data_IF_519387225034
#
_entry.id   IF_519387225034
#
_cell.length_a   1.000
_cell.length_b   1.000
_cell.length_c   1.000
_cell.angle_alpha   90.00
_cell.angle_beta   90.00
_cell.angle_gamma   90.00
#
_symmetry.space_group_name_H-M   'P 1'
#
loop_
_entity.id
_entity.type
_entity.pdbx_description
1 polymer ?
#
# COMPACT_ATOMS: atom_id res chain seq x y z
N UNK A 1 5.29 24.17 9.13
CA UNK A 1 6.04 22.45 9.33
C UNK A 1 6.65 22.32 10.87
N UNK A 2 7.57 22.45 11.78
CA UNK A 2 7.98 22.17 12.87
C UNK A 2 6.72 22.02 13.62
N UNK A 3 5.43 22.41 13.79
CA UNK A 3 4.15 21.47 14.41
C UNK A 3 4.65 20.26 14.17
N UNK A 4 4.24 19.74 12.70
CA UNK A 4 3.79 18.37 12.04
C UNK A 4 4.89 17.30 12.85
N UNK A 5 5.92 18.04 12.67
CA UNK A 5 7.23 17.20 12.72
C UNK A 5 7.32 17.13 14.12
N UNK A 6 7.24 18.02 15.61
CA UNK A 6 6.41 17.78 16.70
C UNK A 6 5.55 16.45 17.08
N UNK A 7 4.62 16.41 16.21
CA UNK A 7 3.43 15.37 15.77
C UNK A 7 4.22 13.85 15.29
N UNK A 8 5.39 13.95 14.91
CA UNK A 8 6.24 12.16 14.70
C UNK A 8 5.86 12.46 12.89
N UNK A 9 5.29 13.18 11.84
CA UNK A 9 5.79 13.69 10.82
C UNK A 9 6.78 14.17 10.19
N UNK A 10 7.58 13.05 9.74
CA UNK A 10 8.91 12.99 9.04
C UNK A 10 9.29 13.75 7.94
N UNK A 11 7.94 13.78 7.10
CA UNK A 11 7.82 14.85 5.66
C UNK A 11 6.53 15.27 5.65
N UNK A 12 6.34 16.34 6.67
CA UNK A 12 5.37 16.96 6.18
C UNK A 12 4.80 18.03 4.96
N UNK A 13 6.05 17.91 4.22
CA UNK A 13 6.27 18.85 2.87
C UNK A 13 4.80 18.10 1.72
N UNK A 14 4.81 16.93 1.53
CA UNK A 14 3.87 16.00 0.67
C UNK A 14 2.60 15.95 1.78
N UNK A 15 2.40 16.26 2.93
CA UNK A 15 0.87 15.66 3.12
C UNK A 15 0.20 17.08 3.43
N UNK A 16 1.32 18.65 3.52
CA UNK A 16 0.86 20.08 3.26
C UNK A 16 0.63 20.43 2.14
N UNK A 17 1.12 19.62 0.75
CA UNK A 17 0.38 20.31 -0.57
C UNK A 17 -0.77 19.43 -0.65
N UNK A 18 -1.23 18.25 -0.46
CA UNK A 18 -2.02 17.42 -0.58
C UNK A 18 -3.42 17.66 0.17
N UNK A 19 -3.39 18.91 1.43
CA UNK A 19 -4.44 19.17 2.72
C UNK A 19 -4.22 20.97 1.68
N UNK A 20 -3.29 21.38 1.16
CA UNK A 20 -3.94 22.86 -0.20
C UNK A 20 -3.00 23.47 1.63
N UNK A 21 -2.45 23.19 2.17
CA UNK A 21 -1.34 24.15 2.99
C UNK A 21 -1.94 23.86 4.78
N UNK A 22 -3.16 23.25 4.60
CA UNK A 22 -3.91 23.13 5.51
C UNK A 22 -2.73 22.02 6.62
N UNK A 23 -2.38 22.63 7.82
CA UNK A 23 -1.51 21.53 8.73
C UNK A 23 -2.61 20.53 9.65
N UNK A 24 -3.78 20.88 9.95
CA UNK A 24 -4.41 20.05 11.02
C UNK A 24 -4.89 18.44 9.61
N UNK A 25 -5.54 18.96 8.53
CA UNK A 25 -5.54 17.97 7.13
C UNK A 25 -4.65 17.36 7.00
N UNK A 26 -2.82 17.81 7.37
CA UNK A 26 -2.25 16.93 6.73
C UNK A 26 -1.93 15.88 7.68
N UNK A 27 -2.14 16.57 9.57
CA UNK A 27 -2.14 15.51 10.65
C UNK A 27 -2.82 14.61 10.14
N UNK A 28 -4.28 14.90 10.28
CA UNK A 28 -5.39 13.77 10.13
C UNK A 28 -4.84 12.91 8.79
N UNK A 29 -4.88 13.16 7.66
CA UNK A 29 -4.18 12.35 6.84
C UNK A 29 -2.66 11.42 6.92
N UNK A 30 -1.89 11.78 7.58
CA UNK A 30 -0.93 11.10 8.08
C UNK A 30 -1.14 10.24 9.50
N UNK A 31 -2.23 10.28 10.23
CA UNK A 31 -2.86 9.50 11.05
C UNK A 31 -3.48 8.65 10.49
N UNK A 32 -4.41 9.01 9.53
CA UNK A 32 -5.15 7.68 9.04
C UNK A 32 -4.29 7.12 8.07
N UNK A 33 -2.94 7.61 7.20
CA UNK A 33 -1.91 6.82 6.70
C UNK A 33 -1.38 5.58 7.27
N UNK A 34 -1.44 5.99 9.15
CA UNK A 34 -0.49 5.70 9.92
C UNK A 34 -1.17 4.40 10.32
N UNK A 35 -2.52 4.61 10.89
CA UNK A 35 -3.81 3.45 11.29
C UNK A 35 -3.94 2.69 10.48
N UNK A 36 -3.67 2.65 9.44
CA UNK A 36 -4.07 2.08 7.85
C UNK A 36 -2.69 1.25 7.79
N UNK A 37 -1.84 1.88 8.26
CA UNK A 37 0.11 0.67 7.38
C UNK A 37 -0.07 -0.46 9.04
N UNK A 38 -0.41 0.37 10.25
CA UNK A 38 -0.39 -0.70 11.22
C UNK A 38 -1.61 -1.32 11.04
N UNK A 39 -2.62 -1.57 10.87
CA UNK A 39 -3.49 -2.50 10.61
C UNK A 39 -3.13 -3.56 9.80
N UNK A 40 -2.24 -2.67 8.44
CA UNK A 40 -1.06 -3.84 7.65
C UNK A 40 -0.32 -4.35 8.21
N UNK A 41 0.45 -4.28 9.06
CA UNK A 41 1.77 -4.84 9.45
C UNK A 41 1.09 -6.01 10.48
N UNK A 42 -0.55 -5.61 11.08
CA UNK A 42 -0.97 -6.37 12.33
C UNK A 42 -1.26 -7.72 11.39
N UNK A 43 -2.29 -7.63 10.04
CA UNK A 43 -1.86 -8.78 9.41
C UNK A 43 -0.67 -9.66 8.65
N UNK A 44 0.18 -8.90 8.41
CA UNK A 44 1.37 -9.86 7.72
C UNK A 44 2.00 -10.39 9.31
N UNK A 45 2.00 -10.06 10.22
CA UNK A 45 3.10 -10.59 11.77
C UNK A 45 1.96 -11.57 12.73
N UNK A 46 0.95 -11.31 12.03
CA UNK A 46 0.21 -12.33 13.39
C UNK A 46 -0.30 -13.55 12.82
N UNK A 47 0.53 -14.21 13.24
CA UNK A 47 0.55 -15.95 12.71
C UNK A 47 -0.83 -16.68 13.70
N UNK A 48 -1.20 -15.93 14.72
CA UNK A 48 -2.87 -16.94 15.03
C UNK A 48 -4.11 -16.38 14.32
N UNK A 49 -4.05 -16.10 13.09
CA UNK A 49 -4.46 -15.83 12.33
C UNK A 49 -4.91 -16.70 11.06
N UNK A 50 -6.00 -17.52 10.75
CA UNK A 50 -6.90 -18.37 9.59
C UNK A 50 -6.58 -17.31 8.67
N UNK A 51 -6.24 -18.27 7.06
CA UNK A 51 -6.27 -17.38 5.70
C UNK A 51 -7.59 -16.67 6.06
N UNK A 52 -8.65 -17.29 6.56
CA UNK A 52 -10.07 -16.61 6.20
C UNK A 52 -10.24 -15.12 7.10
N UNK A 53 -9.59 -14.98 8.08
CA UNK A 53 -9.89 -14.16 9.00
C UNK A 53 -8.59 -13.07 8.50
N UNK A 54 -7.58 -13.43 7.75
CA UNK A 54 -6.58 -13.07 7.12
C UNK A 54 -7.45 -11.75 6.04
N UNK A 55 -8.46 -12.84 5.22
CA UNK A 55 -8.70 -12.23 4.04
C UNK A 55 -9.38 -11.16 4.45
N UNK A 56 -10.89 -11.60 5.31
CA UNK A 56 -11.65 -10.73 5.79
C UNK A 56 -10.78 -9.09 6.17
N UNK A 57 -9.95 -9.53 6.97
CA UNK A 57 -9.10 -8.41 7.42
C UNK A 57 -8.48 -7.27 5.83
N UNK A 58 -7.92 -8.27 5.29
CA UNK A 58 -7.77 -7.27 3.65
C UNK A 58 -8.86 -6.28 3.28
N UNK A 59 -9.79 -7.20 3.24
CA UNK A 59 -10.98 -6.82 2.69
C UNK A 59 -11.68 -5.69 3.32
N UNK A 60 -11.48 -5.62 4.75
CA UNK A 60 -12.00 -3.95 5.46
C UNK A 60 -10.63 -3.31 4.81
N UNK A 61 -10.20 -3.42 5.08
CA UNK A 61 -8.68 -2.47 4.86
C UNK A 61 -9.14 -1.87 3.40
N UNK A 62 -9.11 -2.50 2.21
CA UNK A 62 -9.37 -2.47 1.20
C UNK A 62 -8.32 -3.03 0.68
N UNK A 63 -8.59 -3.76 -0.31
CA UNK A 63 -7.70 -5.05 -1.13
C UNK A 63 -6.58 -4.16 -2.23
N UNK A 64 -7.04 -3.18 -2.70
CA UNK A 64 -6.31 -2.60 -3.44
C UNK A 64 -5.31 -1.26 -2.77
N UNK A 65 -5.59 -0.84 -1.62
CA UNK A 65 -4.95 -0.46 -0.75
C UNK A 65 -3.63 -1.26 0.23
N UNK A 66 -4.43 -2.86 0.48
CA UNK A 66 -3.53 -3.56 1.09
C UNK A 66 -2.90 -3.68 0.11
N UNK A 67 -2.56 -4.01 -1.21
CA UNK A 67 -1.74 -4.37 -2.09
C UNK A 67 -0.71 -3.49 -3.02
N UNK A 68 -1.24 -2.25 -2.51
CA UNK A 68 0.07 -1.36 -2.52
C UNK A 68 0.97 -1.53 -1.38
N UNK A 69 0.38 -1.19 -0.14
CA UNK A 69 1.32 -1.22 1.00
C UNK A 69 2.03 -2.56 0.83
N UNK A 70 1.26 -3.76 0.44
CA UNK A 70 2.47 -4.83 0.37
C UNK A 70 3.90 -4.54 -0.96
N UNK A 71 3.18 -4.33 -2.04
CA UNK A 71 4.29 -3.92 -2.96
C UNK A 71 5.23 -3.09 -2.62
N UNK A 72 4.98 -2.10 -1.45
CA UNK A 72 6.17 -0.33 -1.42
C UNK A 72 6.61 -1.38 0.32
N UNK A 73 6.11 -2.46 0.63
CA UNK A 73 7.26 -3.76 1.73
C UNK A 73 8.27 -4.19 0.86
N UNK A 74 7.69 -4.81 0.22
CA UNK A 74 8.64 -5.65 -1.03
C UNK A 74 9.77 -4.99 -1.40
N UNK A 75 9.35 -3.96 -2.57
CA UNK A 75 9.81 -2.90 -2.62
C UNK A 75 11.26 -2.51 -1.31
N UNK A 76 10.72 -1.86 -0.88
CA UNK A 76 12.19 -1.75 0.73
C UNK A 76 12.53 -2.83 1.27
N UNK A 77 12.07 -4.06 0.91
CA UNK A 77 12.95 -5.61 1.90
C UNK A 77 14.14 -4.96 0.46
N UNK A 78 13.96 -5.13 -0.96
CA UNK A 78 14.54 -5.12 -1.65
C UNK A 78 15.63 -4.37 -1.53
N UNK A 79 15.07 -3.29 -1.29
CA UNK A 79 15.88 -1.49 -1.47
C UNK A 79 17.06 -2.17 -0.22
N UNK A 80 16.98 -2.67 0.57
CA UNK A 80 17.28 -3.17 2.06
C UNK A 80 18.40 -3.88 2.06
N UNK A 81 18.36 -4.64 0.81
CA UNK A 81 19.08 -6.44 0.22
C UNK A 81 20.03 -5.26 -0.65
N UNK A 82 20.02 -4.68 -1.56
CA UNK A 82 20.81 -4.39 -2.50
C UNK A 82 21.41 -2.76 -2.10
N UNK A 83 20.75 -2.31 -1.49
CA UNK A 83 21.37 -0.96 -1.23
C UNK A 83 21.66 0.00 0.59
N UNK A 84 21.28 -1.08 1.33
CA UNK A 84 21.21 -1.06 2.74
C UNK A 84 20.24 -0.09 3.42
N UNK A 85 18.96 0.32 2.55
CA UNK A 85 18.02 1.46 2.99
C UNK A 85 17.07 1.22 2.17
N UNK A 86 15.57 1.45 2.67
CA UNK A 86 14.41 1.46 1.72
C UNK A 86 13.76 2.73 1.32
N UNK A 87 12.87 2.99 0.83
CA UNK A 87 12.56 4.17 0.55
C UNK A 87 11.08 4.73 1.03
N UNK A 88 10.10 3.80 0.88
CA UNK A 88 8.86 4.57 1.71
C UNK A 88 8.31 3.88 2.74
N UNK A 89 8.69 3.35 3.80
CA UNK A 89 8.82 2.88 5.19
C UNK A 89 9.71 3.52 5.96
N UNK A 90 10.35 4.87 5.69
CA UNK A 90 11.42 5.31 6.45
C UNK A 90 10.81 5.12 7.96
N UNK A 91 9.93 4.87 9.22
CA UNK A 91 9.49 5.13 10.15
C UNK A 91 9.89 3.19 10.00
N UNK A 92 10.40 1.98 9.53
CA UNK A 92 10.37 0.58 9.71
C UNK A 92 11.33 0.11 9.05
N UNK A 93 12.30 1.15 9.14
CA UNK A 93 13.96 0.72 8.35
C UNK A 93 14.93 -0.41 9.21
N UNK A 94 14.68 -0.26 10.52
CA UNK A 94 15.50 -1.52 11.24
C UNK A 94 14.47 -2.54 10.99
N UNK A 95 13.19 -2.64 11.52
CA UNK A 95 12.45 -3.70 11.48
C UNK A 95 12.84 -4.65 10.03
N UNK A 96 12.81 -3.67 8.96
CA UNK A 96 12.97 -3.93 7.51
C UNK A 96 14.64 -4.64 7.25
N UNK A 97 15.43 -4.03 7.89
CA UNK A 97 16.70 -4.43 7.76
C UNK A 97 17.00 -5.87 8.49
N UNK A 98 16.33 -6.13 9.34
CA UNK A 98 16.48 -7.59 9.74
C UNK A 98 15.74 -8.44 9.32
N UNK A 99 14.08 -8.06 8.90
CA UNK A 99 13.46 -9.22 7.72
C UNK A 99 14.01 -9.07 7.21
N UNK A 100 14.68 -7.98 6.00
CA UNK A 100 15.46 -8.19 4.86
C UNK A 100 16.75 -9.56 5.00
N UNK A 101 17.40 -9.13 6.19
CA UNK A 101 18.66 -9.99 6.40
C UNK A 101 17.93 -11.40 6.18
N UNK A 102 17.05 -12.02 6.45
CA UNK A 102 16.68 -13.21 6.68
C UNK A 102 16.08 -14.02 5.39
N UNK A 103 15.35 -13.29 4.40
CA UNK A 103 14.99 -13.23 3.41
C UNK A 103 16.33 -13.97 2.06
N UNK A 104 15.53 -14.54 0.90
CA UNK A 104 16.25 -14.47 0.03
C UNK A 104 15.80 -13.72 -0.92
N UNK A 105 16.97 -13.14 -1.80
CA UNK A 105 17.05 -11.93 -2.77
C UNK A 105 16.09 -12.11 -4.18
N UNK A 106 16.34 -13.64 -4.48
CA UNK A 106 15.84 -14.00 -5.37
C UNK A 106 14.05 -14.47 -5.31
N UNK A 107 13.94 -14.98 -4.05
CA UNK A 107 12.32 -15.08 -3.55
C UNK A 107 11.85 -13.60 -3.31
N UNK A 108 12.58 -12.99 -2.70
CA UNK A 108 11.65 -11.20 -2.78
C UNK A 108 11.38 -10.93 -4.17
N UNK A 109 12.67 -11.07 -5.15
CA UNK A 109 12.13 -10.50 -6.48
C UNK A 109 11.06 -11.01 -7.27
N UNK A 110 10.90 -12.64 -7.31
CA UNK A 110 9.82 -13.22 -7.34
C UNK A 110 9.06 -12.83 -6.99
N UNK A 111 8.55 -12.50 -5.45
CA UNK A 111 7.59 -12.05 -5.18
C UNK A 111 7.08 -10.86 -5.71
N UNK A 112 7.94 -9.55 -5.95
CA UNK A 112 7.41 -8.69 -6.68
C UNK A 112 6.77 -8.71 -8.01
N UNK A 113 7.45 -9.56 -8.67
CA UNK A 113 6.97 -9.62 -9.83
C UNK A 113 5.55 -10.53 -10.05
N UNK A 114 5.35 -11.34 -8.94
CA UNK A 114 3.88 -11.71 -8.83
C UNK A 114 3.18 -10.78 -8.10
N UNK A 115 3.03 -9.83 -7.32
CA UNK A 115 2.65 -8.57 -6.86
C UNK A 115 2.20 -7.39 -8.16
N UNK A 116 2.79 -7.22 -9.01
CA UNK A 116 3.03 -6.65 -10.05
C UNK A 116 1.80 -7.29 -11.14
N UNK A 117 2.35 -8.42 -11.17
CA UNK A 117 0.94 -9.23 -12.34
C UNK A 117 -0.75 -9.63 -11.54
N UNK A 118 -0.54 -9.54 -9.80
CA UNK A 118 -2.08 -9.35 -9.41
C UNK A 118 -2.51 -7.85 -9.56
N UNK A 119 -2.11 -7.09 -9.20
CA UNK A 119 -2.30 -5.57 -9.79
C UNK A 119 -2.54 -5.45 -10.80
N UNK A 120 -2.25 -5.87 -12.04
CA UNK A 120 -2.85 -5.74 -13.61
C UNK A 120 -3.79 -6.82 -13.69
N UNK A 121 -4.28 -7.72 -12.59
CA UNK A 121 -5.62 -8.05 -12.87
C UNK A 121 -6.60 -7.48 -12.06
N UNK A 122 -5.91 -6.57 -10.79
CA UNK A 122 -6.97 -5.46 -10.32
C UNK A 122 -7.31 -3.93 -10.98
N UNK A 123 -6.45 -4.03 -11.47
CA UNK A 123 -6.30 -2.73 -12.78
C UNK A 123 -7.10 -3.07 -14.29
N UNK A 124 -7.34 -4.26 -14.54
CA UNK A 124 -7.88 -4.80 -15.57
C UNK A 124 -9.15 -4.70 -15.01
N UNK A 125 -10.06 -4.20 -16.07
CA UNK A 125 -11.58 -3.55 -16.00
C UNK A 125 -12.19 -4.90 -15.44
N UNK A 126 -12.17 -4.83 -14.06
CA UNK A 126 -14.22 -4.54 -13.62
C UNK A 126 -14.39 -3.26 -13.56
N UNK A 127 -13.93 -3.00 -14.86
CA UNK A 127 -14.41 -1.48 -15.30
C UNK A 127 -15.87 -1.75 -15.58
N UNK A 128 -16.58 -1.99 -14.46
CA UNK A 128 -18.23 -2.30 -14.71
C UNK A 128 -18.85 -1.40 -15.69
N UNK A 129 -18.31 -0.32 -15.37
CA UNK A 129 -18.82 0.81 -16.49
C UNK A 129 -18.56 0.44 -17.79
N UNK A 130 -17.31 0.42 -18.12
CA UNK A 130 -16.41 -0.21 -19.47
C UNK A 130 -17.36 -0.84 -20.24
N UNK A 131 -17.81 -1.99 -19.43
CA UNK A 131 -17.91 -3.58 -19.85
C UNK A 131 -19.73 -3.10 -19.67
N UNK A 132 -20.00 -2.67 -19.00
CA UNK A 132 -21.74 -1.90 -19.41
C UNK A 132 -21.67 -1.03 -20.50
N UNK A 133 -21.36 -0.56 -20.88
CA UNK A 133 -21.33 0.60 -22.11
C UNK A 133 -20.84 -0.05 -22.94
N UNK A 134 -20.07 -1.32 -22.62
CA UNK A 134 -20.14 -2.17 -24.35
C UNK A 134 -20.88 -3.25 -24.66
N UNK A 135 -21.95 -3.61 -23.07
CA UNK A 135 -22.95 -4.60 -23.47
C UNK A 135 -24.01 -4.02 -23.88
N UNK A 136 -24.66 -2.24 -23.79
CA UNK A 136 -25.43 -1.30 -24.17
C UNK A 136 -25.50 -0.58 -25.28
N UNK A 137 -23.99 -0.70 -25.66
CA UNK A 137 -23.83 -0.22 -26.99
C UNK A 137 -24.75 -1.11 -27.94
N UNK A 138 -25.22 -1.97 -28.35
CA UNK A 138 -25.96 -2.35 -29.58
C UNK A 138 -27.07 -2.15 -29.12
N UNK A 139 -27.72 -1.80 -28.23
CA UNK A 139 -29.62 -1.70 -27.86
C UNK A 139 -29.41 -0.01 -28.16
N UNK A 140 -28.41 0.59 -27.94
CA UNK A 140 -28.89 1.89 -28.35
C UNK A 140 -28.62 2.73 -29.71
N UNK A 141 -29.83 1.93 -31.02
CA UNK A 141 -29.84 2.53 -31.72
C UNK A 141 -29.87 3.92 -31.78
N UNK A 142 -29.23 4.76 -32.87
CA UNK A 142 -28.48 6.01 -33.37
C UNK A 142 -30.36 6.50 -33.87
N UNK A 143 -30.88 7.50 -33.29
CA UNK A 143 -32.26 8.17 -33.89
C UNK A 143 -31.83 8.55 -35.18
#
# INVERSE_FOLDING_TARGET
MQWLHQEGVKEPSGYLRRSGGAPLRALEQFQRDHEGRLGFLQILTDHGLSLTQQADRILNLGLDQWLEWLQFWVMDLIGQKILGHGHYHQDFQEALGHMASRLDLYDLLAWETRLREARRWMNHPLNARLLTESLLAPLHLPS
#
